data_IF_470932661794
#
_entry.id   IF_470932661794
#
_cell.length_a   1.000
_cell.length_b   1.000
_cell.length_c   1.000
_cell.angle_alpha   90.00
_cell.angle_beta   90.00
_cell.angle_gamma   90.00
#
_symmetry.space_group_name_H-M   'P 1'
#
loop_
_entity.id
_entity.type
_entity.pdbx_description
1 polymer ?
#
# COMPACT_ATOMS: atom_id res chain seq x y z
N UNK A 1 6.51 1.75 1.77
CA UNK A 1 5.67 2.95 2.21
C UNK A 1 4.61 2.54 2.53
N UNK A 2 4.33 1.80 3.23
CA UNK A 2 2.62 1.20 4.02
C UNK A 2 2.31 2.42 4.67
N UNK A 3 2.83 2.83 5.17
CA UNK A 3 1.77 3.83 6.09
C UNK A 3 0.66 4.92 5.11
N UNK A 4 0.77 5.07 4.13
CA UNK A 4 -0.27 5.17 2.93
C UNK A 4 -1.40 4.03 2.59
N UNK A 5 -0.80 3.15 2.80
CA UNK A 5 -1.58 1.81 2.17
C UNK A 5 -2.77 1.37 3.93
N UNK A 6 -2.15 1.82 4.99
CA UNK A 6 -2.81 1.38 5.93
C UNK A 6 -4.14 2.47 6.34
N UNK A 7 -3.94 3.63 5.14
CA UNK A 7 -4.76 4.44 5.24
C UNK A 7 -4.23 5.79 6.31
N UNK A 8 -2.66 6.57 6.27
CA UNK A 8 -2.88 7.23 6.73
C UNK A 8 -3.01 8.80 5.73
N UNK A 9 -3.63 9.70 6.11
CA UNK A 9 -4.18 10.82 5.54
C UNK A 9 -2.82 11.20 4.55
N UNK A 10 -1.63 11.86 5.26
CA UNK A 10 -0.23 12.48 5.30
C UNK A 10 0.99 11.33 5.86
N UNK A 11 1.56 11.38 4.82
CA UNK A 11 2.72 10.72 5.27
C UNK A 11 4.34 12.29 5.14
N UNK A 12 4.99 12.24 6.00
CA UNK A 12 6.17 12.44 5.68
C UNK A 12 7.09 12.10 5.60
N UNK A 13 8.06 12.44 4.28
CA UNK A 13 9.59 11.52 4.22
C UNK A 13 10.28 12.52 4.56
N UNK A 14 11.44 11.70 4.67
CA UNK A 14 12.98 12.75 5.16
C UNK A 14 13.00 13.80 6.18
N UNK A 15 12.28 13.88 6.95
CA UNK A 15 11.97 14.29 8.56
C UNK A 15 13.19 14.04 9.24
N UNK A 16 13.48 12.57 9.49
CA UNK A 16 14.38 12.03 10.26
C UNK A 16 16.08 12.34 9.50
N UNK A 17 16.26 12.67 8.43
CA UNK A 17 17.04 12.36 7.72
C UNK A 17 17.87 14.06 8.66
N UNK A 18 19.41 13.63 8.46
CA UNK A 18 20.31 14.68 8.63
C UNK A 18 20.16 15.86 8.22
N UNK A 19 20.19 16.85 8.78
CA UNK A 19 20.78 18.09 8.20
C UNK A 19 21.49 18.35 7.58
N UNK A 20 22.84 17.44 7.39
CA UNK A 20 23.88 17.44 6.56
C UNK A 20 23.84 17.45 4.86
N UNK A 21 22.21 16.25 5.07
CA UNK A 21 21.76 16.24 3.94
C UNK A 21 21.34 17.03 2.56
N UNK A 22 20.85 18.10 3.69
CA UNK A 22 19.85 19.22 3.03
C UNK A 22 18.70 18.37 2.15
N UNK A 23 18.13 17.73 2.55
CA UNK A 23 16.74 17.16 1.39
C UNK A 23 15.60 18.16 2.29
N UNK A 24 14.83 18.18 1.04
CA UNK A 24 13.28 19.05 2.15
C UNK A 24 12.41 17.90 2.02
N UNK A 25 11.94 18.04 3.07
CA UNK A 25 10.76 17.18 3.70
C UNK A 25 9.95 16.78 2.27
N UNK A 26 9.38 15.66 1.94
CA UNK A 26 8.37 15.45 1.05
C UNK A 26 7.04 15.08 1.52
N UNK A 27 5.98 15.55 1.60
CA UNK A 27 4.67 15.16 2.03
C UNK A 27 3.95 14.48 0.92
N UNK A 28 3.10 13.63 1.54
CA UNK A 28 2.70 12.79 0.71
C UNK A 28 1.06 12.82 1.17
N UNK A 29 -0.29 13.10 0.46
CA UNK A 29 -1.62 13.14 0.82
C UNK A 29 -1.93 12.44 0.25
N UNK A 30 -2.95 11.07 0.78
CA UNK A 30 -3.05 10.31 0.66
C UNK A 30 -4.41 10.09 -0.63
N UNK A 31 -5.30 11.46 -0.15
CA UNK A 31 -6.19 11.77 -0.96
C UNK A 31 -5.98 12.23 -2.26
N UNK A 32 -4.85 12.92 -2.45
CA UNK A 32 -4.37 12.97 -3.88
C UNK A 32 -3.76 12.08 -4.69
N UNK A 33 -3.20 10.86 -3.97
CA UNK A 33 -2.84 9.80 -4.74
C UNK A 33 -3.80 8.88 -5.38
N UNK A 34 -4.77 8.54 -4.71
CA UNK A 34 -6.12 8.26 -4.62
C UNK A 34 -6.77 9.15 -5.92
N UNK A 35 -7.09 10.59 -6.13
CA UNK A 35 -7.41 10.97 -6.58
C UNK A 35 -6.76 10.96 -8.25
N UNK A 36 -5.96 11.10 -8.36
CA UNK A 36 -5.06 10.96 -9.22
C UNK A 36 -4.94 9.53 -9.98
N UNK A 37 -4.60 8.50 -8.92
CA UNK A 37 -4.94 7.19 -9.29
C UNK A 37 -6.40 6.72 -9.94
N UNK A 38 -7.71 7.31 -9.70
CA UNK A 38 -8.73 6.87 -9.49
C UNK A 38 -9.13 5.76 -8.47
N UNK A 39 -8.76 5.76 -7.52
CA UNK A 39 -8.55 4.35 -6.88
C UNK A 39 -9.69 4.37 -5.52
N UNK A 40 -10.17 3.85 -5.23
CA UNK A 40 -10.80 3.49 -3.37
C UNK A 40 -9.52 2.93 -2.88
N UNK A 41 -9.55 3.45 -1.68
CA UNK A 41 -8.54 3.36 -0.57
C UNK A 41 -8.47 1.59 -0.51
N UNK A 42 -9.37 0.51 -0.73
CA UNK A 42 -9.38 -1.08 -1.16
C UNK A 42 -8.79 -1.38 -2.07
N UNK A 43 -8.92 -0.59 -3.27
CA UNK A 43 -8.14 -1.01 -4.73
C UNK A 43 -6.64 -0.56 -4.39
N UNK A 44 -6.29 0.80 -4.06
CA UNK A 44 -5.19 1.06 -3.80
C UNK A 44 -4.38 -0.06 -2.71
N UNK A 45 -5.07 -0.51 -1.74
CA UNK A 45 -4.51 -1.97 -0.97
C UNK A 45 -4.21 -2.92 -1.78
N UNK A 46 -4.76 -3.52 -2.66
CA UNK A 46 -4.82 -4.25 -3.35
C UNK A 46 -3.82 -4.02 -4.68
N UNK A 47 -3.39 -2.91 -5.17
CA UNK A 47 -2.40 -2.55 -5.74
C UNK A 47 -1.27 -2.36 -5.33
N UNK A 48 -0.90 -2.08 -3.61
CA UNK A 48 0.11 -2.43 -2.96
C UNK A 48 0.78 -3.70 -2.58
N UNK A 49 -0.25 -4.61 -2.57
CA UNK A 49 -0.16 -5.91 -2.59
C UNK A 49 0.22 -6.48 -3.50
N UNK A 50 0.15 -5.93 -4.96
CA UNK A 50 0.70 -6.27 -6.24
C UNK A 50 1.99 -5.76 -7.00
N UNK A 51 2.17 -4.74 -6.04
CA UNK A 51 3.30 -4.04 -6.17
C UNK A 51 4.40 -4.90 -5.56
N UNK A 52 4.19 -5.42 -4.32
CA UNK A 52 4.78 -6.02 -3.23
C UNK A 52 5.11 -5.25 -2.29
N UNK A 53 4.30 -6.03 -0.81
CA UNK A 53 4.26 -5.32 0.64
C UNK A 53 5.09 -6.66 1.57
N UNK A 54 5.34 -6.20 2.50
CA UNK A 54 6.30 -7.01 3.11
C UNK A 54 5.44 -8.17 4.20
N UNK A 55 4.16 -8.61 3.65
CA UNK A 55 3.35 -9.46 4.38
C UNK A 55 3.31 -10.46 3.69
N UNK A 56 3.16 -10.62 2.31
CA UNK A 56 2.94 -11.61 1.63
C UNK A 56 3.81 -11.79 0.26
N UNK A 57 3.77 -13.02 -0.69
CA UNK A 57 4.72 -12.82 -1.92
C UNK A 57 4.10 -11.63 -2.89
N UNK A 58 4.45 -11.65 -3.94
CA UNK A 58 3.94 -11.31 -5.15
C UNK A 58 3.95 -11.94 -6.70
N UNK A 59 3.07 -11.49 -7.31
CA UNK A 59 3.34 -12.59 -8.51
C UNK A 59 4.73 -12.07 -9.32
N UNK A 60 5.58 -12.58 -9.73
CA UNK A 60 6.49 -12.48 -10.37
C UNK A 60 6.05 -12.16 -11.92
N UNK A 61 6.98 -11.01 -12.51
CA UNK A 61 6.68 -10.22 -13.59
C UNK A 61 5.92 -9.16 -13.73
N UNK A 62 4.85 -9.23 -12.80
CA UNK A 62 4.24 -8.20 -12.16
C UNK A 62 4.83 -7.17 -11.68
N UNK A 63 4.93 -5.82 -12.32
CA UNK A 63 5.75 -4.93 -11.28
C UNK A 63 5.00 -3.81 -11.24
N UNK A 64 5.30 -2.30 -10.77
CA UNK A 64 4.34 -1.64 -10.76
C UNK A 64 3.28 -0.86 -11.82
N UNK A 65 4.01 -0.55 -12.95
CA UNK A 65 3.26 -0.34 -14.52
C UNK A 65 2.04 -1.05 -14.66
N UNK A 66 2.32 -2.45 -14.20
CA UNK A 66 1.23 -3.65 -14.65
C UNK A 66 0.46 -3.58 -13.61
N UNK A 67 0.53 -3.42 -12.46
CA UNK A 67 0.12 -3.65 -11.40
C UNK A 67 -1.21 -2.49 -11.81
N UNK A 68 -0.87 -1.18 -11.78
CA UNK A 68 -1.60 -0.09 -12.11
C UNK A 68 -2.66 -0.35 -13.27
N UNK A 69 -2.15 -0.82 -14.11
CA UNK A 69 -2.85 -0.97 -15.27
C UNK A 69 -3.93 -2.61 -14.96
N UNK A 70 -3.29 -3.03 -13.99
CA UNK A 70 -4.25 -4.63 -14.14
C UNK A 70 -5.33 -3.78 -12.92
N UNK A 71 -5.19 -3.27 -12.08
CA UNK A 71 -6.20 -2.71 -10.90
C UNK A 71 -7.32 -1.68 -11.86
N UNK A 72 -6.98 -0.52 -12.23
CA UNK A 72 -7.27 0.42 -12.87
C UNK A 72 -8.82 -0.78 -13.74
N UNK A 73 -8.18 -1.60 -14.30
CA UNK A 73 -9.18 -2.47 -15.42
C UNK A 73 -10.05 -3.25 -14.57
N UNK A 74 -9.31 -4.20 -13.45
CA UNK A 74 -10.27 -5.12 -13.32
C UNK A 74 -10.82 -5.07 -11.43
N UNK A 75 -10.02 -3.98 -10.74
CA UNK A 75 -10.18 -3.79 -9.52
C UNK A 75 -10.64 -4.32 -7.95
N UNK A 76 -9.80 -5.77 -8.57
CA UNK A 76 -8.89 -5.82 -7.22
C UNK A 76 -8.35 -7.27 -7.77
N UNK A 77 -7.56 -8.06 -6.84
CA UNK A 77 -6.54 -9.07 -7.13
C UNK A 77 -7.64 -10.12 -7.18
N UNK A 78 -8.74 -10.14 -7.05
CA UNK A 78 -9.52 -11.32 -7.16
C UNK A 78 -9.85 -11.43 -8.63
N UNK A 79 -10.60 -10.42 -8.73
CA UNK A 79 -10.74 -10.09 -10.26
C UNK A 79 -9.74 -10.18 -10.93
N UNK A 80 -8.58 -9.79 -11.12
CA UNK A 80 -6.90 -10.02 -11.88
C UNK A 80 -6.91 -11.62 -11.95
N UNK A 81 -6.85 -12.29 -11.01
CA UNK A 81 -6.74 -13.55 -11.22
C UNK A 81 -7.17 -14.77 -11.82
N UNK A 82 -8.89 -14.14 -11.62
CA UNK A 82 -9.48 -14.51 -13.10
C UNK A 82 -9.21 -14.63 -14.53
N UNK A 83 -8.88 -13.41 -14.67
CA UNK A 83 -8.40 -12.89 -15.87
C UNK A 83 -6.69 -12.62 -16.64
N UNK A 84 -5.90 -13.26 -15.57
CA UNK A 84 -4.32 -13.32 -16.15
C UNK A 84 -4.31 -14.28 -16.42
N UNK A 85 -3.29 -14.76 -17.23
CA UNK A 85 -2.74 -15.71 -17.72
C UNK A 85 -1.63 -16.35 -16.89
N UNK A 86 -1.76 -17.29 -16.43
CA UNK A 86 -1.59 -17.89 -15.24
C UNK A 86 -0.42 -19.18 -15.82
N UNK A 87 -0.03 -19.07 -16.81
CA UNK A 87 1.45 -19.72 -17.34
C UNK A 87 2.23 -19.04 -17.68
N UNK A 88 1.70 -17.41 -18.01
CA UNK A 88 2.92 -16.51 -18.23
C UNK A 88 3.37 -15.69 -16.94
N UNK A 89 2.20 -15.76 -15.94
CA UNK A 89 2.48 -15.09 -14.86
C UNK A 89 1.65 -15.97 -13.42
N UNK A 90 2.24 -16.80 -13.22
CA UNK A 90 1.87 -17.71 -12.16
C UNK A 90 1.98 -16.66 -10.30
N UNK A 91 0.60 -17.05 -9.89
CA UNK A 91 0.79 -16.96 -8.14
C UNK A 91 1.33 -17.38 -7.50
N UNK A 92 2.24 -16.87 -6.70
CA UNK A 92 3.04 -17.44 -5.42
C UNK A 92 2.31 -18.60 -4.99
N UNK A 93 2.72 -19.58 -4.28
CA UNK A 93 2.11 -21.05 -3.76
C UNK A 93 1.76 -20.62 -2.27
N UNK A 94 0.68 -20.93 -2.33
CA UNK A 94 -0.20 -20.66 -0.94
C UNK A 94 -0.19 -19.10 -0.34
N UNK A 95 -0.33 -18.43 -1.67
CA UNK A 95 -0.78 -16.51 -1.46
C UNK A 95 -1.35 -15.85 -0.93
N UNK A 96 -1.49 -15.70 0.34
CA UNK A 96 -1.87 -15.25 1.62
C UNK A 96 -2.51 -13.55 1.35
N UNK A 97 -2.70 -13.55 -0.03
CA UNK A 97 -2.93 -11.57 -0.03
C UNK A 97 -4.17 -11.40 0.43
N UNK A 98 -5.41 -12.05 0.81
CA UNK A 98 -6.54 -12.14 1.64
C UNK A 98 -5.86 -11.67 2.84
N UNK A 99 -4.93 -12.19 3.41
CA UNK A 99 -4.58 -11.99 5.47
C UNK A 99 -3.96 -10.42 5.02
N UNK A 100 -2.64 -10.72 3.88
CA UNK A 100 -2.31 -9.17 3.97
C UNK A 100 -3.31 -7.85 3.47
N UNK A 101 -4.62 -8.30 3.01
CA UNK A 101 -5.53 -6.95 2.86
C UNK A 101 -5.92 -6.80 4.36
N UNK A 102 -6.44 -7.99 4.85
CA UNK A 102 -6.83 -7.65 6.16
C UNK A 102 -5.92 -7.47 7.34
N UNK A 103 -4.72 -7.38 7.06
CA UNK A 103 -4.01 -6.67 7.86
C UNK A 103 -3.75 -5.21 7.76
N UNK A 104 -3.92 -4.45 6.34
CA UNK A 104 -4.02 -3.28 5.93
C UNK A 104 -5.70 -2.37 6.14
N UNK A 105 -6.28 -2.78 6.42
CA UNK A 105 -7.65 -2.83 6.23
C UNK A 105 -8.15 -2.89 7.77
N UNK A 106 -7.67 -3.67 8.53
CA UNK A 106 -8.11 -3.84 10.13
C UNK A 106 -6.64 -4.13 10.58
N UNK A 107 -6.06 -2.88 10.69
CA UNK A 107 -4.74 -3.25 11.07
C UNK A 107 -4.81 -3.14 13.23
N UNK A 108 -4.06 -4.19 14.12
CA UNK A 108 -4.29 -3.63 15.31
C UNK A 108 -3.37 -2.48 15.84
N UNK A 109 -4.50 -1.33 16.15
CA UNK A 109 -3.86 -0.03 16.22
C UNK A 109 -4.43 0.17 17.80
N UNK A 110 -3.37 0.95 18.53
CA UNK A 110 -3.90 1.82 19.87
C UNK A 110 -5.40 2.87 19.72
N UNK A 111 -6.31 2.86 20.74
CA UNK A 111 -7.39 3.71 20.40
C UNK A 111 -6.42 4.83 20.58
N UNK A 112 -6.87 6.07 19.78
CA UNK A 112 -6.53 7.43 19.94
C UNK A 112 -6.39 7.86 20.75
N UNK A 113 -7.99 8.03 21.43
CA UNK A 113 -8.54 8.59 22.79
C UNK A 113 -7.83 8.28 23.90
N UNK A 114 -7.36 7.02 24.21
CA UNK A 114 -6.43 6.93 25.28
C UNK A 114 -4.43 7.13 25.20
N UNK A 115 -4.80 8.10 24.10
CA UNK A 115 -3.18 8.82 24.44
C UNK A 115 -3.03 9.64 24.78
N UNK A 116 -1.99 10.44 25.77
CA UNK A 116 -1.93 11.16 26.55
C UNK A 116 -0.36 11.67 26.20
N UNK A 117 -0.38 12.49 25.22
CA UNK A 117 1.26 13.10 24.41
C UNK A 117 1.72 14.21 25.56
N UNK A 118 2.62 13.83 26.25
CA UNK A 118 3.29 15.11 26.78
C UNK A 118 5.08 15.20 26.70
N UNK A 119 5.63 16.36 26.14
CA UNK A 119 6.58 17.01 25.79
C UNK A 119 6.93 17.39 27.51
N UNK A 120 7.77 16.71 28.24
CA UNK A 120 8.66 17.13 29.88
C UNK A 120 10.68 17.72 29.11
N UNK A 121 10.61 18.82 30.07
CA UNK A 121 12.13 19.16 29.58
C UNK A 121 12.76 18.15 30.55
#
# INVERSE_FOLDING_TARGET
MDALTFGSDIVLRHLTFSEARKMPIQEIHLKTVLEELKLTQQEFIDLCILMGCDYTDSIRGIGPKKSIELIQKHRSIDAILKHLDKDKYPAPEDWNYVGARDLFENPDIRDPDTIDLKWGE
#
